data_IF_600238882247
#
_entry.id   IF_600238882247
#
_cell.length_a   1.000
_cell.length_b   1.000
_cell.length_c   1.000
_cell.angle_alpha   90.00
_cell.angle_beta   90.00
_cell.angle_gamma   90.00
#
_symmetry.space_group_name_H-M   'P 1'
#
loop_
_entity.id
_entity.type
_entity.pdbx_description
1 polymer ?
#
# COMPACT_ATOMS: atom_id res chain seq x y z
N UNK A 1 -2.88 19.09 22.41
CA UNK A 1 -3.67 19.00 20.96
C UNK A 1 -3.03 17.71 19.89
N UNK A 2 -3.59 17.10 19.75
CA UNK A 2 -3.21 16.45 18.54
C UNK A 2 -2.44 16.43 17.59
N UNK A 3 -1.46 16.13 16.59
CA UNK A 3 -0.93 16.56 15.48
C UNK A 3 -0.83 15.55 14.59
N UNK A 4 -1.94 14.93 14.42
CA UNK A 4 -2.61 13.74 13.82
C UNK A 4 -3.02 14.22 12.30
N UNK A 5 -2.55 13.77 11.06
CA UNK A 5 -3.57 13.89 10.15
C UNK A 5 -3.15 12.67 8.99
N UNK A 6 -4.21 12.83 7.59
CA UNK A 6 -4.49 12.15 7.29
C UNK A 6 -3.56 12.80 6.07
N UNK A 7 -2.91 11.70 5.25
CA UNK A 7 -2.32 12.56 3.89
C UNK A 7 -2.68 10.93 2.52
N UNK A 8 -4.03 11.41 1.42
CA UNK A 8 -4.08 9.98 1.14
C UNK A 8 -3.23 10.66 -0.54
N UNK A 9 -2.59 9.61 -1.06
CA UNK A 9 -1.51 9.98 -2.43
C UNK A 9 -2.27 9.17 -3.34
N UNK A 10 -2.59 9.13 -4.40
CA UNK A 10 -3.34 8.38 -5.26
C UNK A 10 -2.73 8.84 -6.83
N UNK A 11 -1.32 8.45 -6.88
CA UNK A 11 -0.77 9.04 -8.15
C UNK A 11 -1.10 8.09 -9.54
N UNK A 12 -0.81 8.76 -10.73
CA UNK A 12 -1.41 8.07 -11.73
C UNK A 12 -0.50 6.51 -12.38
N UNK A 13 0.42 6.46 -12.18
CA UNK A 13 1.39 5.51 -12.17
C UNK A 13 1.54 5.05 -13.65
N UNK A 14 1.41 6.45 -14.37
CA UNK A 14 1.05 6.13 -15.95
C UNK A 14 2.89 5.75 -16.44
N UNK A 15 3.81 6.03 -15.50
CA UNK A 15 5.41 5.77 -16.22
C UNK A 15 6.40 4.98 -15.35
N UNK A 16 7.33 4.50 -15.55
CA UNK A 16 8.03 3.87 -14.21
C UNK A 16 8.81 4.85 -13.20
N UNK A 17 9.26 6.30 -13.31
CA UNK A 17 8.89 7.01 -12.40
C UNK A 17 8.27 7.52 -11.82
N UNK A 18 6.96 7.20 -12.16
CA UNK A 18 6.08 7.56 -11.03
C UNK A 18 6.31 7.13 -9.48
N UNK A 19 6.71 6.08 -9.69
CA UNK A 19 6.66 5.17 -8.49
C UNK A 19 7.96 5.47 -7.99
N UNK A 20 9.24 5.44 -8.55
CA UNK A 20 10.00 6.85 -7.88
C UNK A 20 9.84 7.77 -7.44
N UNK A 21 8.76 8.65 -8.01
CA UNK A 21 9.05 10.31 -7.40
C UNK A 21 8.20 9.48 -5.93
N UNK A 22 6.95 8.74 -6.35
CA UNK A 22 6.06 8.25 -4.97
C UNK A 22 6.96 8.61 -4.10
N UNK A 23 7.49 7.55 -4.10
CA UNK A 23 8.57 7.35 -2.31
C UNK A 23 9.47 8.61 -2.19
N UNK A 24 9.84 9.14 -3.24
CA UNK A 24 10.53 10.28 -2.96
C UNK A 24 10.50 11.33 -2.14
N UNK A 25 8.67 11.73 -2.79
CA UNK A 25 7.60 12.22 -1.99
C UNK A 25 7.08 12.28 -0.78
N UNK A 26 6.91 11.00 -0.70
CA UNK A 26 6.72 10.27 0.89
C UNK A 26 7.72 10.65 2.21
N UNK A 27 9.12 10.52 1.62
CA UNK A 27 10.21 10.87 2.02
C UNK A 27 10.39 12.00 2.59
N UNK A 28 9.97 13.18 1.68
CA UNK A 28 10.39 14.21 2.00
C UNK A 28 9.35 15.05 3.04
N UNK A 29 7.98 14.50 2.67
CA UNK A 29 6.88 14.68 3.21
C UNK A 29 7.05 14.27 4.93
N UNK A 30 7.44 12.81 5.08
CA UNK A 30 7.87 12.55 6.49
C UNK A 30 9.02 13.36 6.78
N UNK A 31 9.74 13.87 6.65
CA UNK A 31 10.55 14.77 7.08
C UNK A 31 10.37 16.20 7.71
N UNK A 32 8.94 16.01 7.44
CA UNK A 32 8.08 17.79 7.52
C UNK A 32 7.06 17.67 8.19
N UNK A 33 6.65 16.35 8.63
CA UNK A 33 5.27 15.70 9.28
C UNK A 33 5.61 14.42 9.81
N UNK A 34 6.18 14.51 10.12
CA UNK A 34 6.55 12.72 11.04
C UNK A 34 5.68 11.74 11.83
N UNK A 35 4.74 12.71 12.39
CA UNK A 35 3.24 12.14 13.23
C UNK A 35 2.43 12.08 12.06
N UNK A 36 2.26 12.49 10.81
CA UNK A 36 1.25 12.11 9.67
C UNK A 36 1.49 10.49 9.25
N UNK A 37 -0.18 9.86 9.00
CA UNK A 37 -0.65 8.90 8.49
C UNK A 37 -0.70 9.22 6.91
N UNK A 38 0.44 8.44 6.02
CA UNK A 38 0.11 8.58 5.18
C UNK A 38 -0.14 7.22 4.07
N UNK A 39 -1.18 7.50 3.52
CA UNK A 39 -1.82 6.40 2.74
C UNK A 39 -1.65 6.22 1.50
N UNK A 40 -0.91 5.44 0.16
CA UNK A 40 -0.58 5.61 -0.37
C UNK A 40 -1.33 4.52 -1.74
N UNK A 41 -1.99 4.28 -2.47
CA UNK A 41 -2.86 3.50 -3.11
C UNK A 41 -1.74 3.32 -4.31
N UNK A 42 -1.79 2.02 -4.41
CA UNK A 42 -0.70 1.51 -5.72
C UNK A 42 -2.22 0.11 -6.47
N UNK A 43 -1.71 0.24 -7.83
CA UNK A 43 -2.77 -1.19 -8.32
C UNK A 43 -1.18 -1.91 -8.76
N UNK A 44 -1.76 -2.90 -9.01
CA UNK A 44 -0.99 -4.37 -9.12
C UNK A 44 -1.03 -4.48 -10.47
N UNK A 45 -0.63 -3.84 -11.45
CA UNK A 45 -0.54 -4.43 -13.55
C UNK A 45 1.02 -5.14 -13.34
N UNK A 46 2.32 -4.62 -12.89
CA UNK A 46 3.32 -5.30 -12.50
C UNK A 46 3.55 -5.76 -11.16
N UNK A 47 3.55 -6.75 -10.73
CA UNK A 47 3.85 -7.07 -9.44
C UNK A 47 5.27 -6.40 -8.88
N UNK A 48 6.83 -6.78 -10.32
CA UNK A 48 8.27 -5.98 -10.09
C UNK A 48 8.07 -4.50 -9.30
N UNK A 49 7.41 -3.65 -10.32
CA UNK A 49 7.33 -2.99 -10.03
C UNK A 49 6.56 -2.02 -8.40
N UNK A 50 5.94 -3.37 -7.99
CA UNK A 50 5.53 -3.28 -6.45
C UNK A 50 6.76 -3.70 -5.78
N UNK A 51 7.34 -4.69 -6.00
CA UNK A 51 8.21 -5.15 -5.19
C UNK A 51 9.15 -3.77 -4.73
N UNK A 52 9.75 -2.94 -6.38
CA UNK A 52 10.48 -2.35 -6.28
C UNK A 52 10.14 -1.02 -5.56
N UNK A 53 9.31 -0.62 -5.52
CA UNK A 53 8.22 0.61 -4.84
C UNK A 53 8.26 -0.13 -3.38
N UNK A 54 8.58 -0.77 -2.91
CA UNK A 54 8.50 -1.51 -0.75
C UNK A 54 10.24 -1.54 -0.62
N UNK A 55 10.58 -1.90 -1.63
CA UNK A 55 12.28 -2.01 -1.46
C UNK A 55 12.49 -0.50 -1.20
N UNK A 56 12.39 0.18 -2.10
CA UNK A 56 12.99 1.39 -1.77
C UNK A 56 12.34 2.59 -0.80
N UNK A 57 10.51 1.72 -0.48
CA UNK A 57 10.28 2.70 0.67
C UNK A 57 11.21 1.92 2.20
N UNK A 58 11.38 0.87 1.98
CA UNK A 58 12.10 0.07 2.93
C UNK A 58 13.37 0.85 3.73
N UNK A 59 14.28 1.18 2.09
CA UNK A 59 15.54 2.07 2.19
C UNK A 59 15.87 2.94 2.68
N UNK A 60 14.41 3.65 2.98
CA UNK A 60 14.12 5.51 3.52
C UNK A 60 14.64 5.75 4.96
N UNK A 61 14.59 4.13 5.56
CA UNK A 61 14.51 4.26 7.01
C UNK A 61 13.14 4.17 8.00
N UNK A 62 12.17 4.53 6.86
CA UNK A 62 11.06 5.19 7.71
C UNK A 62 10.61 3.97 8.23
N UNK A 63 9.47 3.73 9.28
CA UNK A 63 9.13 2.91 10.36
C UNK A 63 7.43 2.62 9.84
N UNK A 64 7.78 1.72 10.75
CA UNK A 64 5.83 1.33 10.72
C UNK A 64 5.14 1.29 8.92
N UNK A 65 5.48 0.57 8.35
CA UNK A 65 4.90 0.80 7.11
C UNK A 65 4.01 -0.42 6.76
N UNK A 66 2.89 -0.25 6.58
CA UNK A 66 1.89 -1.71 6.44
C UNK A 66 1.52 -1.60 5.41
N UNK A 67 0.94 -2.66 4.74
CA UNK A 67 0.81 -3.12 3.22
C UNK A 67 -0.32 -3.97 3.77
N UNK A 68 -1.56 -3.36 2.99
CA UNK A 68 -2.85 -3.86 2.27
C UNK A 68 -3.69 -4.11 1.08
N UNK A 69 -4.00 -5.59 0.49
CA UNK A 69 -3.78 -5.24 -0.93
C UNK A 69 -5.23 -6.55 -0.85
N UNK A 70 -5.71 -6.68 -1.56
CA UNK A 70 -6.98 -6.83 -2.07
C UNK A 70 -6.45 -7.35 -3.85
N UNK A 71 -6.25 -8.71 -4.21
CA UNK A 71 -6.30 -9.37 -5.28
C UNK A 71 -7.43 -9.77 -5.99
N UNK A 72 -7.73 -9.50 -7.10
CA UNK A 72 -9.45 -10.59 -7.27
C UNK A 72 -8.68 -11.62 -8.47
N UNK A 73 -7.56 -11.26 -9.08
CA UNK A 73 -7.17 -12.66 -9.54
C UNK A 73 -5.49 -12.86 -9.05
N UNK A 74 -4.85 -14.10 -9.91
CA UNK A 74 -3.88 -13.85 -10.00
C UNK A 74 -2.67 -12.67 -10.32
N UNK A 75 -1.29 -12.66 -10.12
CA UNK A 75 -0.42 -11.89 -10.66
C UNK A 75 -0.32 -12.49 -12.27
N UNK A 76 0.06 -11.40 -13.38
CA UNK A 76 0.02 -12.04 -14.72
C UNK A 76 0.59 -10.87 -15.38
N UNK A 77 1.14 -11.07 -16.49
CA UNK A 77 1.76 -10.13 -17.30
C UNK A 77 0.92 -9.66 -18.61
N UNK A 78 -0.07 -9.85 -18.44
CA UNK A 78 -1.06 -9.56 -19.70
C UNK A 78 -1.69 -8.48 -19.25
N UNK A 79 -2.30 -7.55 -19.90
CA UNK A 79 -2.80 -6.48 -19.70
C UNK A 79 -3.82 -6.49 -18.42
N UNK A 80 -3.85 -5.61 -17.63
CA UNK A 80 -5.19 -4.97 -16.63
C UNK A 80 -4.72 -5.04 -14.98
N UNK A 81 -5.43 -4.95 -14.19
CA UNK A 81 -5.21 -4.72 -12.79
C UNK A 81 -5.41 -5.99 -12.36
N UNK A 82 -4.36 -6.44 -12.02
CA UNK A 82 -5.21 -7.74 -11.12
C UNK A 82 -5.38 -7.44 -9.33
N UNK A 83 -4.84 -6.52 -8.84
CA UNK A 83 -5.18 -6.08 -7.38
C UNK A 83 -4.91 -4.88 -6.86
N UNK A 84 -5.19 -3.86 -6.02
CA UNK A 84 -5.56 -3.23 -5.32
C UNK A 84 -4.66 -2.74 -3.97
N UNK A 85 -4.06 -2.03 -3.89
CA UNK A 85 -3.39 -2.18 -2.54
C UNK A 85 -3.18 -0.71 -2.11
N UNK A 86 -3.10 -0.75 -0.67
CA UNK A 86 -2.27 0.50 0.00
C UNK A 86 -1.30 0.17 1.28
N UNK A 87 -0.50 1.17 0.82
CA UNK A 87 0.79 1.10 1.53
C UNK A 87 0.27 2.13 2.71
N UNK A 88 0.51 1.95 3.79
CA UNK A 88 0.33 3.05 5.34
C UNK A 88 1.15 3.12 5.81
N UNK A 89 1.40 3.98 6.21
CA UNK A 89 2.94 4.53 6.95
C UNK A 89 1.86 5.45 8.10
N UNK A 90 3.04 4.90 9.23
CA UNK A 90 1.59 5.05 10.20
C UNK A 90 0.48 5.22 10.91
N UNK A 91 0.31 3.75 10.57
CA UNK A 91 -1.16 3.61 10.48
C UNK A 91 -2.17 3.51 12.01
N UNK A 92 -3.27 3.76 12.48
CA UNK A 92 -3.98 3.66 13.48
C UNK A 92 -3.50 1.94 13.76
N UNK A 93 -3.47 2.17 15.20
CA UNK A 93 -2.82 0.74 15.95
C UNK A 93 -3.75 -0.16 15.51
N UNK A 94 -5.30 0.11 15.48
CA UNK A 94 -6.02 -0.74 15.21
C UNK A 94 -6.24 -1.50 13.72
N UNK A 95 -6.26 -0.79 13.13
CA UNK A 95 -5.76 -1.09 11.24
C UNK A 95 -5.43 -2.31 10.79
N UNK A 96 -4.08 -2.84 11.28
CA UNK A 96 -3.86 -4.38 10.71
C UNK A 96 -5.00 -5.19 11.15
N UNK A 97 -5.82 -5.61 12.56
CA UNK A 97 -6.79 -6.11 13.03
C UNK A 97 -8.14 -6.12 12.36
N UNK A 98 -8.62 -4.80 12.32
CA UNK A 98 -9.60 -4.27 11.65
C UNK A 98 -9.06 -5.10 9.48
N UNK A 99 -8.10 -4.72 9.04
CA UNK A 99 -8.27 -5.03 7.84
C UNK A 99 -7.82 -6.66 7.76
N UNK A 100 -7.39 -7.18 8.60
CA UNK A 100 -7.55 -9.18 8.92
C UNK A 100 -8.83 -9.52 8.86
N UNK A 101 -9.68 -8.55 9.36
CA UNK A 101 -11.14 -9.27 9.64
C UNK A 101 -11.92 -8.62 8.28
N UNK A 102 -11.76 -7.46 7.52
CA UNK A 102 -12.37 -7.17 6.85
C UNK A 102 -12.37 -7.43 5.28
N UNK A 103 -10.98 -8.11 5.05
CA UNK A 103 -10.36 -7.99 3.70
C UNK A 103 -11.00 -9.31 3.18
N UNK A 104 -10.82 -10.32 4.28
CA UNK A 104 -11.17 -11.04 3.85
C UNK A 104 -12.81 -11.66 3.08
N UNK A 105 -13.83 -11.10 4.13
CA UNK A 105 -14.80 -10.42 4.09
C UNK A 105 -15.27 -9.84 3.08
N UNK A 106 -14.78 -8.87 2.52
CA UNK A 106 -14.73 -8.26 0.95
C UNK A 106 -14.25 -9.15 -0.40
N UNK A 107 -13.38 -10.00 -0.34
CA UNK A 107 -12.96 -10.58 -1.10
C UNK A 107 -13.86 -11.98 -1.23
N UNK A 108 -14.60 -12.28 -0.70
CA UNK A 108 -15.17 -13.35 -0.83
C UNK A 108 -16.57 -12.57 -1.57
N UNK A 109 -17.15 -11.57 -1.18
CA UNK A 109 -18.07 -10.57 -1.61
C UNK A 109 -17.71 -10.08 -3.47
N UNK A 110 -16.46 -9.55 -3.28
CA UNK A 110 -15.86 -9.42 -4.69
C UNK A 110 -15.92 -10.31 -5.51
N UNK A 111 -15.24 -11.60 -5.11
CA UNK A 111 -14.56 -12.46 -5.91
C UNK A 111 -14.96 -13.68 -5.59
N UNK A 112 -16.60 -14.17 -5.78
CA UNK A 112 -17.13 -15.28 -5.41
C UNK A 112 -16.23 -16.66 -5.78
N UNK A 113 -15.78 -16.42 -6.44
CA UNK A 113 -15.06 -17.60 -7.58
C UNK A 113 -13.86 -17.93 -6.65
N UNK A 114 -13.23 -17.27 -5.44
CA UNK A 114 -12.01 -17.37 -4.57
C UNK A 114 -11.07 -17.24 -5.37
N UNK A 115 -10.73 -16.43 -6.61
CA UNK A 115 -9.30 -16.32 -7.43
C UNK A 115 -8.53 -15.44 -6.50
N UNK A 116 -7.17 -15.01 -6.88
CA UNK A 116 -7.09 -13.58 -5.89
C UNK A 116 -6.29 -14.21 -4.62
N UNK A 117 -6.26 -13.30 -3.79
CA UNK A 117 -5.76 -13.43 -2.30
C UNK A 117 -5.80 -12.13 -1.78
N UNK A 118 -5.57 -12.19 -0.76
CA UNK A 118 -5.85 -10.41 0.51
C UNK A 118 -4.56 -10.40 1.51
N UNK A 119 -3.95 -9.66 1.33
CA UNK A 119 -2.62 -9.60 2.28
C UNK A 119 -2.74 -8.00 3.22
N UNK A 120 -2.15 -8.44 4.68
CA UNK A 120 -2.02 -7.59 5.75
C UNK A 120 -0.41 -7.56 6.26
N UNK A 121 0.24 -6.80 5.62
CA UNK A 121 2.07 -7.51 5.96
C UNK A 121 2.82 -6.01 6.38
N UNK A 122 3.41 -5.97 7.15
CA UNK A 122 4.01 -5.53 7.66
C UNK A 122 5.46 -5.31 7.10
N UNK A 123 5.56 -4.46 5.90
CA UNK A 123 6.46 -3.80 5.15
C UNK A 123 7.65 -3.94 6.39
N UNK A 124 7.89 -2.98 6.94
CA UNK A 124 8.48 -2.27 8.12
C UNK A 124 7.53 -2.28 9.32
N UNK A 125 7.81 -3.30 10.27
CA UNK A 125 7.23 -2.95 11.48
C UNK A 125 7.83 -1.80 12.18
N UNK A 126 7.88 -1.30 13.80
CA UNK A 126 8.63 -0.70 14.60
C UNK A 126 9.50 -0.39 14.43
#
# INVERSE_FOLDING_TARGET
MSRRGLILIDPPYEIKSDYQAVVQGISEGYKRFATGTYALWYPVVMRAQIKRMLKELEATGIRRILQIELAVRPDSDQRGMTASGMIVINPPWKLEQQMNNVLPWLHGKLVPAGTGHTLVNWVVPE
#
